data_IF_190820290767
#
_entry.id   IF_190820290767
#
_cell.length_a   1.000
_cell.length_b   1.000
_cell.length_c   1.000
_cell.angle_alpha   90.00
_cell.angle_beta   90.00
_cell.angle_gamma   90.00
#
_symmetry.space_group_name_H-M   'P 1'
#
loop_
_entity.id
_entity.type
_entity.pdbx_description
1 polymer ?
#
# COMPACT_ATOMS: atom_id res chain seq x y z
N UNK A 1 29.17 -7.35 -33.67
CA UNK A 1 29.34 -6.80 -32.16
C UNK A 1 28.18 -6.32 -32.57
N UNK A 2 27.17 -7.16 -31.76
CA UNK A 2 25.68 -6.33 -31.49
C UNK A 2 25.24 -5.39 -30.34
N UNK A 3 25.17 -4.97 -30.50
CA UNK A 3 24.73 -3.72 -29.59
C UNK A 3 23.53 -4.06 -29.04
N UNK A 4 23.39 -4.60 -27.78
CA UNK A 4 22.41 -4.55 -27.03
C UNK A 4 21.44 -3.42 -27.15
N UNK A 5 20.30 -3.00 -27.49
CA UNK A 5 19.24 -2.34 -26.86
C UNK A 5 18.70 -2.30 -25.46
N UNK A 6 19.41 -1.59 -24.52
CA UNK A 6 18.18 -1.31 -23.35
C UNK A 6 16.59 -0.92 -24.29
N UNK A 7 15.45 -1.96 -24.06
CA UNK A 7 14.07 -1.58 -24.24
C UNK A 7 13.71 -0.70 -23.29
N UNK A 8 14.16 -0.53 -22.37
CA UNK A 8 13.96 0.51 -21.16
C UNK A 8 14.49 2.13 -21.50
N UNK A 9 13.91 3.21 -21.66
CA UNK A 9 14.37 4.41 -21.14
C UNK A 9 13.32 4.18 -19.91
N UNK A 10 14.06 5.12 -18.56
CA UNK A 10 14.17 5.24 -17.56
C UNK A 10 12.53 6.13 -17.93
N UNK A 11 12.08 6.91 -19.04
CA UNK A 11 10.97 7.75 -19.28
C UNK A 11 9.70 7.03 -19.60
N UNK A 12 9.66 5.41 -19.59
CA UNK A 12 8.67 4.10 -19.27
C UNK A 12 7.38 5.34 -18.46
N UNK A 13 6.73 5.97 -18.18
CA UNK A 13 5.87 5.99 -17.61
C UNK A 13 4.63 4.63 -17.66
N UNK A 14 5.34 3.99 -16.89
CA UNK A 14 4.41 2.63 -16.30
C UNK A 14 3.26 2.96 -15.25
N UNK A 15 1.83 3.13 -15.85
CA UNK A 15 1.17 3.13 -14.61
C UNK A 15 1.16 3.18 -13.57
N UNK A 16 0.78 4.45 -12.56
CA UNK A 16 1.76 4.79 -12.01
C UNK A 16 2.33 4.11 -10.99
N UNK A 17 3.35 3.26 -10.59
CA UNK A 17 4.10 2.83 -9.79
C UNK A 17 3.79 4.26 -8.72
N UNK A 18 3.46 4.04 -7.31
CA UNK A 18 3.63 5.22 -6.71
C UNK A 18 4.99 5.06 -5.67
N UNK A 19 5.80 5.79 -5.92
CA UNK A 19 6.81 6.29 -4.55
C UNK A 19 6.43 7.11 -3.69
N UNK A 20 6.89 6.14 -2.31
CA UNK A 20 6.93 7.39 -1.41
C UNK A 20 8.14 8.26 -1.37
N UNK A 21 7.75 9.63 -1.27
CA UNK A 21 8.74 11.09 -1.17
C UNK A 21 10.58 10.23 -0.43
N UNK A 22 11.21 11.07 -0.98
CA UNK A 22 12.82 10.76 -0.35
C UNK A 22 12.67 10.45 0.54
N UNK A 23 12.03 10.48 1.68
CA UNK A 23 12.58 10.90 3.04
C UNK A 23 11.58 9.59 4.11
N UNK A 24 10.88 9.26 3.32
CA UNK A 24 10.21 7.74 3.75
C UNK A 24 11.05 6.46 3.29
N UNK A 25 11.45 5.59 4.07
CA UNK A 25 11.83 4.33 3.83
C UNK A 25 11.02 3.75 4.14
N UNK A 26 10.02 3.45 3.36
CA UNK A 26 8.89 2.50 3.28
C UNK A 26 9.00 0.50 3.56
N UNK A 27 9.33 -0.15 4.00
CA UNK A 27 9.34 -1.66 3.76
C UNK A 27 8.49 -1.84 2.02
N UNK A 28 8.57 -2.56 1.16
CA UNK A 28 8.05 -3.30 0.25
C UNK A 28 6.88 -4.02 0.62
N UNK A 29 6.41 -4.42 1.87
CA UNK A 29 5.08 -4.96 2.09
C UNK A 29 3.82 -3.61 1.80
N UNK A 30 4.33 -2.81 2.95
CA UNK A 30 3.21 -1.43 2.79
C UNK A 30 3.74 -0.62 1.11
N UNK A 31 4.37 -0.46 0.59
CA UNK A 31 4.70 0.15 -0.82
C UNK A 31 3.59 -0.56 -1.70
N UNK A 32 3.90 -1.97 -1.72
CA UNK A 32 2.70 -3.39 -2.69
C UNK A 32 1.59 -2.79 -2.30
N UNK A 33 1.06 -2.54 -0.77
CA UNK A 33 -0.27 -2.34 -0.76
C UNK A 33 -1.01 -1.13 -0.88
N UNK A 34 0.01 -0.14 -0.74
CA UNK A 34 -0.25 1.66 -1.61
C UNK A 34 -0.76 0.99 -3.10
N UNK A 35 0.65 0.83 -3.96
CA UNK A 35 0.58 0.26 -4.99
C UNK A 35 -1.52 -0.52 -5.39
N UNK A 36 -1.53 -1.47 -4.74
CA UNK A 36 -2.32 -1.94 -4.76
C UNK A 36 -3.71 -0.98 -4.73
N UNK A 37 -4.17 -0.54 -3.80
CA UNK A 37 -4.90 0.49 -3.42
C UNK A 37 -5.35 2.02 -4.35
N UNK A 38 -3.85 2.31 -5.00
CA UNK A 38 -4.40 3.44 -6.43
C UNK A 38 -4.62 2.85 -7.18
N UNK A 39 -3.84 1.27 -7.98
CA UNK A 39 -4.47 0.80 -8.75
C UNK A 39 -6.17 0.31 -8.67
N UNK A 40 -6.51 -0.03 -7.90
CA UNK A 40 -7.98 -0.28 -7.47
C UNK A 40 -9.13 0.67 -7.41
N UNK A 41 -8.44 2.00 -7.86
CA UNK A 41 -9.20 3.27 -7.55
C UNK A 41 -9.54 3.60 -6.37
N UNK A 42 -9.19 2.76 -4.85
CA UNK A 42 -9.48 2.78 -3.48
C UNK A 42 -8.28 4.19 -2.82
N UNK A 43 -7.52 4.88 -3.42
CA UNK A 43 -6.77 5.73 -3.07
C UNK A 43 -6.29 6.65 -4.44
N UNK A 44 -6.50 8.09 -4.32
CA UNK A 44 -6.13 8.76 -5.23
C UNK A 44 -4.60 9.25 -5.36
N UNK A 45 -3.85 9.16 -6.57
CA UNK A 45 -2.66 9.60 -6.20
C UNK A 45 -2.15 10.95 -5.73
N UNK A 46 -3.45 12.14 -5.90
CA UNK A 46 -3.27 12.97 -4.89
C UNK A 46 -3.57 12.79 -3.49
N UNK A 47 -4.04 11.59 -2.98
CA UNK A 47 -4.08 11.63 -1.70
C UNK A 47 -2.70 11.25 -0.95
N UNK A 48 -1.31 11.09 -1.50
CA UNK A 48 -0.14 10.48 -1.48
C UNK A 48 0.49 10.91 -1.11
N UNK A 49 0.24 12.19 0.43
CA UNK A 49 1.44 13.21 0.31
C UNK A 49 2.26 13.01 1.62
N UNK A 50 2.93 13.92 2.43
CA UNK A 50 3.79 13.55 3.25
C UNK A 50 2.53 12.77 4.41
N UNK A 51 1.97 13.38 4.90
CA UNK A 51 1.04 13.41 6.00
C UNK A 51 0.48 12.08 5.54
N UNK A 52 0.10 11.78 4.53
CA UNK A 52 -0.32 9.90 4.37
C UNK A 52 0.81 8.89 4.58
N UNK A 53 1.89 9.11 4.23
CA UNK A 53 3.54 8.41 4.22
C UNK A 53 3.87 8.91 5.96
N UNK A 54 3.40 9.79 6.27
CA UNK A 54 3.85 9.67 7.90
C UNK A 54 3.16 8.44 8.56
N UNK A 55 1.85 8.44 8.66
CA UNK A 55 0.68 7.05 8.88
C UNK A 55 0.94 5.68 8.76
N UNK A 56 1.95 5.27 7.14
CA UNK A 56 2.71 4.53 7.18
C UNK A 56 3.95 3.89 7.26
N UNK A 57 4.70 4.94 8.16
CA UNK A 57 5.99 5.28 8.41
C UNK A 57 6.21 4.14 9.86
N UNK A 58 6.44 2.59 9.87
CA UNK A 58 7.02 1.96 11.01
C UNK A 58 7.59 2.67 12.00
N UNK A 59 8.67 3.48 11.66
CA UNK A 59 9.39 4.77 13.05
C UNK A 59 8.20 5.36 13.63
N UNK A 60 6.90 5.78 13.09
CA UNK A 60 6.18 6.71 13.67
C UNK A 60 5.00 6.07 14.00
N UNK A 61 4.30 5.23 13.82
CA UNK A 61 3.20 4.31 13.60
C UNK A 61 3.84 2.20 13.82
N UNK A 62 2.58 2.08 14.78
CA UNK A 62 2.64 0.56 15.38
C UNK A 62 2.56 -0.20 13.90
N UNK A 63 3.43 -0.88 13.98
CA UNK A 63 3.40 -1.80 12.72
C UNK A 63 2.17 -2.55 12.65
N UNK A 64 1.59 -3.40 13.34
CA UNK A 64 0.59 -3.63 13.26
C UNK A 64 -0.71 -3.05 13.46
N UNK A 65 -0.97 -1.72 13.57
CA UNK A 65 -1.60 -0.94 12.86
C UNK A 65 -1.85 -0.62 11.86
N UNK A 66 -0.54 -0.08 10.74
CA UNK A 66 -0.18 -0.19 9.48
C UNK A 66 -1.22 -0.99 8.43
N UNK A 67 -0.23 -3.01 9.09
CA UNK A 67 -0.63 -3.57 8.57
C UNK A 67 -2.80 -4.12 8.65
N UNK A 68 -2.58 -3.62 10.09
CA UNK A 68 -4.48 -3.50 10.10
C UNK A 68 -5.28 -2.27 9.12
N UNK A 69 -4.70 -0.98 8.89
CA UNK A 69 -5.44 -0.19 8.18
C UNK A 69 -5.53 -0.24 6.67
N UNK A 70 -4.32 -0.37 5.93
CA UNK A 70 -4.03 -0.87 4.95
C UNK A 70 -5.05 -1.80 3.56
N UNK A 71 -5.51 -2.81 4.31
CA UNK A 71 -6.77 -3.91 3.74
C UNK A 71 -7.48 -3.36 4.17
N UNK A 72 -8.22 -2.70 5.55
CA UNK A 72 -9.75 -1.94 5.65
C UNK A 72 -9.48 -0.86 4.84
N UNK A 73 -8.98 -0.16 4.50
CA UNK A 73 -8.73 0.88 3.21
C UNK A 73 -9.06 0.20 1.90
N UNK A 74 -8.89 -0.37 1.72
CA UNK A 74 -9.43 -1.71 0.28
C UNK A 74 -11.13 -2.06 0.65
N UNK A 75 -11.25 -1.87 1.96
CA UNK A 75 -12.65 -2.37 2.16
C UNK A 75 -13.92 -1.38 1.93
N UNK A 76 -13.27 0.19 2.17
CA UNK A 76 -13.62 1.10 3.00
C UNK A 76 -14.53 1.31 1.06
N UNK A 77 -14.54 0.73 -0.18
CA UNK A 77 -15.37 0.86 -0.91
C UNK A 77 -14.21 2.31 -1.67
N UNK A 78 -14.87 2.54 -2.86
CA UNK A 78 -14.09 3.44 -4.04
C UNK A 78 -14.00 4.67 -3.41
N UNK A 79 -13.00 5.50 -3.52
CA UNK A 79 -12.78 6.91 -3.09
C UNK A 79 -13.54 7.90 -1.88
N UNK A 80 -13.22 7.28 -0.84
CA UNK A 80 -13.37 8.75 0.16
C UNK A 80 -11.95 9.36 0.07
N UNK A 81 -12.38 10.68 -0.46
CA UNK A 81 -11.29 11.78 -0.44
C UNK A 81 -10.70 11.93 0.91
N UNK A 82 -10.89 11.60 2.47
CA UNK A 82 -10.74 11.90 3.53
C UNK A 82 -9.95 10.65 4.10
N UNK A 83 -8.88 9.53 3.26
CA UNK A 83 -7.56 9.02 3.53
C UNK A 83 -7.41 8.89 4.64
N UNK A 84 -6.52 10.15 4.63
CA UNK A 84 -5.67 10.99 6.07
C UNK A 84 -6.19 11.32 6.99
N UNK A 85 -7.87 11.82 7.20
CA UNK A 85 -8.74 12.19 7.95
C UNK A 85 -9.00 11.00 8.95
N UNK A 86 -9.23 9.78 8.25
CA UNK A 86 -9.78 8.64 8.20
C UNK A 86 -8.70 7.23 9.24
N UNK A 87 -7.60 7.39 8.36
CA UNK A 87 -6.13 7.15 8.98
C UNK A 87 -5.82 7.94 11.04
N UNK A 88 -5.92 9.05 10.59
CA UNK A 88 -6.03 9.63 12.30
C UNK A 88 -7.12 9.61 13.05
N UNK A 89 -8.11 9.40 12.64
CA UNK A 89 -9.56 8.77 13.78
C UNK A 89 -9.19 7.04 13.81
N UNK A 90 -8.33 6.21 12.92
CA UNK A 90 -8.22 5.30 13.10
C UNK A 90 -7.35 5.01 14.09
N UNK A 91 -6.17 5.21 13.78
CA UNK A 91 -5.00 5.54 14.44
C UNK A 91 -5.35 6.07 16.15
N UNK A 92 -6.17 7.01 16.28
CA UNK A 92 -6.38 7.56 17.76
C UNK A 92 -7.43 6.46 18.25
N UNK A 93 -7.88 5.67 17.88
CA UNK A 93 -8.85 4.43 17.82
C UNK A 93 -8.35 3.57 18.70
N UNK A 94 -7.31 3.33 17.75
CA UNK A 94 -6.04 2.13 18.04
C UNK A 94 -5.34 2.14 18.89
N UNK A 95 -4.83 3.20 19.87
CA UNK A 95 -4.58 3.33 21.29
C UNK A 95 -5.34 2.91 22.09
N UNK A 96 -6.78 2.87 21.53
CA UNK A 96 -7.51 2.57 22.68
C UNK A 96 -8.16 0.85 23.07
N UNK A 97 -7.60 0.52 21.92
CA UNK A 97 -8.35 -0.94 21.39
C UNK A 97 -7.37 -2.20 21.79
N UNK A 98 -7.92 -3.15 22.72
CA UNK A 98 -6.79 -4.35 23.01
C UNK A 98 -6.61 -5.41 21.46
N UNK A 99 -4.88 -5.05 21.29
CA UNK A 99 -4.23 -4.94 20.50
C UNK A 99 -4.74 -6.63 19.47
N UNK A 100 -5.02 -7.01 18.79
CA UNK A 100 -5.23 -8.62 18.15
C UNK A 100 -4.10 -8.96 18.62
N UNK A 101 -3.47 -10.00 19.33
CA UNK A 101 -2.50 -10.67 20.00
C UNK A 101 -1.60 -11.59 19.14
N UNK A 102 -2.58 -11.94 18.18
CA UNK A 102 -2.05 -11.60 16.37
C UNK A 102 -2.77 -10.81 15.69
N UNK A 103 -2.48 -10.68 14.33
CA UNK A 103 -3.66 -10.17 13.85
C UNK A 103 -3.95 -11.08 12.58
N UNK A 104 -5.87 -11.34 12.52
CA UNK A 104 -6.30 -12.60 11.65
C UNK A 104 -5.08 -12.59 10.81
N UNK A 105 -4.58 -11.38 9.96
CA UNK A 105 -4.57 -10.92 8.89
C UNK A 105 -2.65 -12.02 9.20
N UNK A 106 -1.89 -11.77 10.05
CA UNK A 106 -0.17 -12.54 10.44
C UNK A 106 -0.58 -14.54 10.19
N UNK A 107 -1.84 -14.93 10.66
CA UNK A 107 -2.29 -16.15 10.48
C UNK A 107 -2.68 -16.54 9.19
N UNK A 108 -3.09 -15.63 8.37
CA UNK A 108 -3.59 -15.69 6.51
C UNK A 108 -2.82 -15.10 6.08
N UNK A 109 -1.84 -14.23 6.16
CA UNK A 109 -0.12 -14.21 5.69
C UNK A 109 0.30 -15.29 5.09
N UNK A 110 0.19 -16.28 5.92
CA UNK A 110 0.73 -17.44 6.34
C UNK A 110 0.19 -18.78 5.36
N UNK A 111 -0.76 -18.80 5.01
CA UNK A 111 -1.61 -19.77 4.55
C UNK A 111 -2.02 -19.85 2.49
N UNK A 112 -2.19 -18.50 2.63
CA UNK A 112 -2.50 -18.20 0.75
C UNK A 112 -2.05 -16.84 -0.13
N UNK A 113 -1.37 -16.00 0.81
CA UNK A 113 -1.12 -14.77 0.27
C UNK A 113 -0.28 -14.30 -0.71
N UNK A 114 -0.30 -15.00 -2.39
CA UNK A 114 0.76 -15.04 -3.10
C UNK A 114 0.61 -13.52 -3.40
N UNK A 115 1.24 -12.71 -3.18
CA UNK A 115 1.49 -11.06 -3.78
C UNK A 115 2.06 -11.61 -4.92
N UNK A 116 1.22 -10.90 -6.15
CA UNK A 116 1.47 -11.26 -7.34
C UNK A 116 1.67 -9.88 -8.07
N UNK A 117 2.76 -9.48 -8.56
CA UNK A 117 2.86 -8.27 -9.98
C UNK A 117 3.14 -8.68 -10.89
N UNK A 118 2.19 -8.68 -11.80
CA UNK A 118 2.11 -8.37 -13.36
C UNK A 118 2.71 -7.60 -14.37
N UNK A 119 3.45 -7.24 -14.58
CA UNK A 119 4.32 -6.84 -15.65
C UNK A 119 4.31 -6.61 -17.00
N UNK A 120 3.75 -5.81 -17.48
CA UNK A 120 3.71 -5.18 -18.83
C UNK A 120 4.56 -4.64 -19.75
N UNK A 121 4.31 -4.35 -20.80
CA UNK A 121 5.68 -3.66 -21.51
C UNK A 121 5.43 -2.10 -21.24
N UNK A 122 4.43 -1.31 -20.66
CA UNK A 122 3.68 -0.02 -20.27
C UNK A 122 3.09 0.26 -18.81
N UNK A 123 2.97 -1.19 -17.60
CA UNK A 123 2.36 -1.25 -16.65
C UNK A 123 2.94 -2.53 -15.95
N UNK A 124 2.82 -1.84 -14.34
CA UNK A 124 2.95 -2.81 -13.21
C UNK A 124 1.39 -2.81 -12.65
N UNK A 125 1.27 -3.87 -12.67
CA UNK A 125 0.33 -4.74 -11.24
C UNK A 125 0.33 -5.05 -10.11
N UNK A 126 -0.27 -4.70 -9.08
CA UNK A 126 -0.21 -5.27 -7.95
C UNK A 126 -1.39 -5.76 -7.92
N UNK A 127 -1.29 -7.37 -7.61
CA UNK A 127 -2.95 -7.81 -6.80
C UNK A 127 -2.49 -9.04 -5.68
N UNK A 128 -3.52 -9.43 -5.10
CA UNK A 128 -3.24 -10.59 -4.43
C UNK A 128 -3.66 -10.35 -2.94
N UNK A 129 -4.12 -8.91 -2.23
CA UNK A 129 -4.95 -8.44 -1.61
C UNK A 129 -6.51 -9.33 -1.65
N UNK A 130 -6.73 -9.72 -0.86
CA UNK A 130 -8.08 -10.19 0.02
C UNK A 130 -8.57 -9.42 0.73
N UNK A 131 -9.75 -8.28 0.80
CA UNK A 131 -10.70 -8.26 1.95
C UNK A 131 -10.77 -9.13 3.08
N UNK A 132 -11.38 -8.78 3.69
CA UNK A 132 -11.84 -9.91 4.90
C UNK A 132 -13.55 -9.43 4.39
N UNK A 133 -14.24 -10.68 4.10
CA UNK A 133 -15.60 -11.03 3.63
C UNK A 133 -15.78 -10.99 5.42
#
# INVERSE_FOLDING_TARGET
MESEFSYSSNTNSLSPVVDPPPEFDLPFEILFNVNSLVQNACLPPTSLDTEFYQFLDPKTHDRAFIDYALPKLLCLGKCSYEHVAWLAKESLEWGKKEKPMKSTLDYQRELFNIRRVKITPTRMYFSGLKPHE
#
